data_IF_844999630198
#
_entry.id   IF_844999630198
#
_cell.length_a   1.000
_cell.length_b   1.000
_cell.length_c   1.000
_cell.angle_alpha   90.00
_cell.angle_beta   90.00
_cell.angle_gamma   90.00
#
_symmetry.space_group_name_H-M   'P 1'
#
loop_
_entity.id
_entity.type
_entity.pdbx_description
1 polymer ?
#
# COMPACT_ATOMS: atom_id res chain seq x y z
N UNK A 1 15.32 0.53 26.20
CA UNK A 1 14.45 -0.41 25.29
C UNK A 1 15.21 -1.33 25.15
N UNK A 2 14.98 -2.77 25.68
CA UNK A 2 15.52 -3.79 24.98
C UNK A 2 15.57 -3.89 23.66
N UNK A 3 17.27 -4.15 22.75
CA UNK A 3 17.15 -4.06 21.51
C UNK A 3 16.12 -5.10 20.69
N UNK A 4 15.15 -4.71 19.68
CA UNK A 4 14.26 -5.39 19.05
C UNK A 4 15.37 -5.55 17.75
N UNK A 5 16.30 -5.53 17.91
CA UNK A 5 17.41 -5.78 16.59
C UNK A 5 17.49 -7.17 16.35
N UNK A 6 17.48 -8.29 17.48
CA UNK A 6 17.68 -9.21 17.73
C UNK A 6 17.04 -10.65 17.35
N UNK A 7 15.86 -10.61 17.32
CA UNK A 7 14.92 -11.46 17.75
C UNK A 7 13.68 -11.16 16.34
N UNK A 8 13.71 -10.20 15.70
CA UNK A 8 12.70 -10.14 14.39
C UNK A 8 13.04 -10.88 13.30
N UNK A 9 12.41 -12.33 12.84
CA UNK A 9 12.80 -12.46 11.81
C UNK A 9 12.03 -12.18 10.72
N UNK A 10 12.78 -11.83 9.49
CA UNK A 10 12.05 -11.23 8.33
C UNK A 10 10.97 -12.04 8.23
N UNK A 11 10.59 -13.37 8.25
CA UNK A 11 9.16 -14.12 8.15
C UNK A 11 8.54 -13.71 8.80
N UNK A 12 8.62 -13.32 10.03
CA UNK A 12 7.49 -12.52 10.92
C UNK A 12 7.16 -11.18 10.42
N UNK A 13 7.71 -10.26 10.12
CA UNK A 13 7.56 -9.39 9.33
C UNK A 13 6.72 -9.58 7.99
N UNK A 14 7.19 -10.44 7.10
CA UNK A 14 6.27 -10.98 5.97
C UNK A 14 5.22 -11.58 5.89
N UNK A 15 4.63 -12.00 7.40
CA UNK A 15 3.40 -12.39 8.10
C UNK A 15 2.30 -11.43 8.33
N UNK A 16 3.56 -10.41 8.87
CA UNK A 16 2.76 -9.41 9.57
C UNK A 16 1.99 -8.44 8.51
N UNK A 17 2.95 -7.82 7.61
CA UNK A 17 2.70 -7.47 6.27
C UNK A 17 1.40 -8.02 5.45
N UNK A 18 1.72 -8.86 5.27
CA UNK A 18 0.15 -10.16 4.15
C UNK A 18 -0.74 -9.87 5.09
N UNK A 19 -0.94 -9.82 6.21
CA UNK A 19 -1.58 -9.92 7.30
C UNK A 19 -2.76 -8.16 7.34
N UNK A 20 -1.71 -7.51 7.46
CA UNK A 20 -2.44 -5.94 7.14
C UNK A 20 -2.83 -5.64 5.66
N UNK A 21 -2.65 -6.69 5.10
CA UNK A 21 -3.41 -6.60 3.49
C UNK A 21 -4.83 -7.79 3.64
N UNK A 22 -4.33 -8.86 3.79
CA UNK A 22 -5.75 -9.80 4.17
C UNK A 22 -6.72 -9.59 5.37
N UNK A 23 -6.07 -9.03 6.32
CA UNK A 23 -6.65 -9.03 7.55
C UNK A 23 -7.53 -10.41 8.15
N UNK A 24 -6.56 -11.42 7.55
CA UNK A 24 -7.54 -12.65 7.59
C UNK A 24 -6.59 -13.38 7.83
N UNK A 25 -6.35 -14.40 9.09
CA UNK A 25 -5.24 -15.50 9.53
C UNK A 25 -5.51 -16.76 8.22
N UNK A 26 -6.47 -16.76 8.02
CA UNK A 26 -7.08 -17.74 7.06
C UNK A 26 -6.48 -17.58 5.98
N UNK A 27 -6.81 -16.49 5.31
CA UNK A 27 -6.23 -16.07 3.83
C UNK A 27 -4.73 -15.66 3.91
N UNK A 28 -4.13 -15.31 5.08
CA UNK A 28 -2.72 -14.73 5.15
C UNK A 28 -1.88 -16.02 5.56
N UNK A 29 -2.30 -17.26 5.79
CA UNK A 29 -2.04 -18.43 5.72
C UNK A 29 -1.65 -18.94 4.16
N UNK A 30 -3.39 -19.20 3.57
CA UNK A 30 -3.13 -19.66 2.22
C UNK A 30 -2.16 -18.93 1.38
N UNK A 31 -2.32 -17.60 0.96
CA UNK A 31 -1.13 -16.54 0.37
C UNK A 31 0.29 -16.99 0.29
N UNK A 32 1.09 -17.18 2.11
CA UNK A 32 1.95 -17.61 2.48
C UNK A 32 2.60 -19.08 2.60
N UNK A 33 1.39 -19.89 2.07
CA UNK A 33 1.53 -21.25 2.23
C UNK A 33 1.79 -22.00 3.47
N UNK A 34 0.96 -21.04 4.70
CA UNK A 34 1.46 -21.75 6.04
C UNK A 34 0.48 -22.32 6.81
N UNK A 35 0.59 -22.96 7.64
CA UNK A 35 -0.76 -23.22 8.42
C UNK A 35 -1.29 -21.97 9.59
N UNK A 36 -2.43 -21.96 9.53
CA UNK A 36 -2.91 -20.90 10.20
C UNK A 36 -2.94 -20.74 11.78
N UNK A 37 -2.02 -21.53 12.29
CA UNK A 37 -1.55 -21.81 13.72
C UNK A 37 -0.20 -21.16 13.65
N UNK A 38 0.87 -21.28 12.64
CA UNK A 38 2.16 -20.77 12.28
C UNK A 38 1.49 -18.78 12.13
N UNK A 39 0.56 -18.73 11.56
CA UNK A 39 0.37 -17.37 11.13
C UNK A 39 0.04 -16.23 12.19
N UNK A 40 -1.30 -17.68 13.51
CA UNK A 40 -1.30 -17.19 14.45
C UNK A 40 -0.53 -16.51 15.58
N UNK A 41 0.40 -17.43 15.47
CA UNK A 41 2.15 -17.63 16.43
C UNK A 41 2.59 -16.32 16.65
N UNK A 42 2.91 -16.32 14.91
CA UNK A 42 3.95 -15.26 14.17
C UNK A 42 3.46 -13.99 14.42
N UNK A 43 2.08 -13.33 14.16
CA UNK A 43 1.35 -12.38 14.36
C UNK A 43 1.42 -12.25 16.31
N UNK A 44 0.78 -13.16 16.95
CA UNK A 44 1.20 -12.72 18.54
C UNK A 44 2.22 -12.64 18.76
N UNK A 45 3.93 -13.44 18.51
CA UNK A 45 5.02 -13.16 18.84
C UNK A 45 5.37 -12.07 18.45
N UNK A 46 5.07 -10.99 17.18
CA UNK A 46 5.60 -9.83 16.76
C UNK A 46 4.58 -8.82 17.77
N UNK A 47 3.73 -8.86 18.02
CA UNK A 47 3.02 -7.84 19.11
C UNK A 47 3.60 -7.79 20.62
N UNK A 48 3.89 -8.93 20.87
CA UNK A 48 4.81 -9.00 22.03
C UNK A 48 6.00 -8.44 21.87
N UNK A 49 6.95 -8.78 21.19
CA UNK A 49 8.35 -8.46 20.61
C UNK A 49 8.26 -7.08 20.32
N UNK A 50 7.20 -6.42 19.79
CA UNK A 50 7.21 -4.60 19.60
C UNK A 50 6.76 -4.33 20.70
N UNK A 51 6.01 -4.52 21.29
CA UNK A 51 5.37 -4.16 23.02
C UNK A 51 4.12 -3.04 22.85
N UNK A 52 3.53 -2.81 21.00
CA UNK A 52 2.61 -2.44 20.37
C UNK A 52 1.17 -3.40 20.28
N UNK A 53 0.24 -2.68 20.64
CA UNK A 53 -0.76 -3.48 19.52
C UNK A 53 -1.48 -3.03 18.57
N UNK A 54 -0.86 -3.71 17.80
CA UNK A 54 -1.15 -3.12 16.08
C UNK A 54 -2.50 -3.63 15.62
N UNK A 55 -3.05 -4.35 16.50
CA UNK A 55 -4.43 -5.35 15.44
C UNK A 55 -5.59 -5.54 16.86
N UNK A 56 -7.06 -5.24 16.43
CA UNK A 56 -7.92 -5.49 17.30
C UNK A 56 -8.77 -6.75 16.22
N UNK A 57 -9.63 -7.35 17.32
CA UNK A 57 -10.64 -7.79 16.72
C UNK A 57 -12.05 -7.84 17.15
N UNK A 58 -13.02 -7.39 16.80
CA UNK A 58 -14.49 -7.58 16.67
C UNK A 58 -15.23 -7.98 15.60
N UNK A 59 -16.04 -8.34 16.42
CA UNK A 59 -17.48 -8.58 15.41
C UNK A 59 -16.93 -10.09 14.12
N UNK A 60 -15.70 -10.48 14.86
CA UNK A 60 -15.51 -11.95 14.14
C UNK A 60 -13.63 -11.48 12.62
N UNK A 61 -13.89 -10.42 12.84
CA UNK A 61 -12.94 -9.36 11.99
C UNK A 61 -12.01 -8.86 12.86
N UNK A 62 -10.75 -8.27 11.68
CA UNK A 62 -9.31 -7.75 12.28
C UNK A 62 -9.38 -6.62 11.88
N UNK A 63 -9.21 -5.57 12.64
CA UNK A 63 -8.64 -4.05 12.60
C UNK A 63 -7.25 -4.15 12.67
N UNK A 64 -6.52 -3.56 11.97
CA UNK A 64 -5.42 -3.30 12.03
C UNK A 64 -5.39 -1.43 12.20
N UNK A 65 -4.89 -1.41 12.89
CA UNK A 65 -4.72 -0.06 14.03
C UNK A 65 -3.71 1.05 13.15
N UNK A 66 -3.74 2.62 13.37
CA UNK A 66 -2.64 3.31 12.81
C UNK A 66 -0.91 2.25 13.15
N UNK A 67 -0.89 2.38 14.20
CA UNK A 67 0.39 1.73 14.10
C UNK A 67 0.56 0.45 13.79
N UNK A 68 -0.23 -0.29 13.47
CA UNK A 68 -0.06 -1.54 12.61
C UNK A 68 0.13 -1.00 11.24
N UNK A 69 -0.48 0.02 10.76
CA UNK A 69 -0.83 0.35 9.42
C UNK A 69 0.98 0.92 8.95
N UNK A 70 1.00 2.29 10.17
CA UNK A 70 2.58 2.55 9.78
C UNK A 70 3.61 1.73 9.76
N UNK A 71 3.77 0.57 10.77
CA UNK A 71 4.68 -0.48 10.45
C UNK A 71 4.27 -1.34 9.36
N UNK A 72 3.40 -1.35 9.01
CA UNK A 72 3.12 -2.43 7.95
C UNK A 72 3.58 -1.45 6.27
N UNK A 73 3.68 -0.64 6.13
CA UNK A 73 4.17 0.80 5.36
C UNK A 73 5.77 0.84 5.59
N UNK A 74 6.18 0.95 6.86
CA UNK A 74 7.95 0.54 6.99
C UNK A 74 8.63 -0.89 6.17
N UNK A 75 7.60 -1.94 6.62
CA UNK A 75 7.90 -3.51 6.14
C UNK A 75 7.60 -3.31 4.84
N UNK A 76 6.54 -2.88 4.35
CA UNK A 76 6.31 -2.62 2.37
C UNK A 76 8.28 -2.10 2.00
N UNK A 77 8.37 -0.99 2.79
CA UNK A 77 9.98 -0.12 2.35
C UNK A 77 10.71 -0.77 2.31
N UNK A 78 11.21 -1.85 3.31
CA UNK A 78 12.00 -3.02 3.51
C UNK A 78 12.20 -4.23 2.89
N UNK A 79 10.98 -4.63 2.45
CA UNK A 79 10.56 -5.64 1.47
C UNK A 79 11.01 -5.07 -0.08
N UNK A 80 11.05 -3.93 -0.51
CA UNK A 80 11.24 -3.27 -1.54
C UNK A 80 12.55 -3.25 -1.72
N UNK A 81 13.24 -2.72 -1.08
CA UNK A 81 14.78 -2.14 -0.70
C UNK A 81 15.46 -3.93 -0.19
N UNK A 82 15.12 -4.67 -0.36
CA UNK A 82 15.79 -6.26 0.07
C UNK A 82 15.62 -7.31 -1.19
N UNK A 83 13.98 -6.54 -2.15
CA UNK A 83 13.70 -6.76 -3.28
C UNK A 83 15.24 -6.65 -4.43
N UNK A 84 15.36 -5.07 -4.48
CA UNK A 84 16.59 -4.37 -4.88
C UNK A 84 17.78 -5.12 -4.36
N UNK A 85 18.07 -5.53 -3.37
CA UNK A 85 19.37 -6.00 -2.86
C UNK A 85 19.66 -7.27 -3.39
N UNK A 86 18.80 -8.24 -3.21
CA UNK A 86 18.46 -9.77 -4.22
C UNK A 86 18.92 -9.04 -5.56
N UNK A 87 18.34 -8.77 -6.56
CA UNK A 87 18.43 -8.08 -7.66
C UNK A 87 20.39 -7.52 -8.05
N UNK A 88 20.49 -6.81 -7.02
CA UNK A 88 21.93 -5.86 -7.11
C UNK A 88 22.99 -7.16 -6.81
N UNK A 89 22.85 -8.13 -5.90
CA UNK A 89 23.66 -9.34 -6.02
C UNK A 89 23.60 -10.17 -7.24
N UNK A 90 23.08 -10.02 -8.04
CA UNK A 90 22.81 -10.89 -9.07
C UNK A 90 22.78 -10.35 -10.48
N UNK A 91 22.96 -9.05 -10.75
CA UNK A 91 23.28 -8.39 -11.86
C UNK A 91 24.44 -8.23 -12.44
N UNK A 92 24.95 -8.21 -13.66
CA UNK A 92 26.42 -7.17 -14.27
C UNK A 92 25.98 -6.03 -14.17
N UNK A 93 27.18 -5.04 -14.73
CA UNK A 93 27.10 -3.99 -14.30
C UNK A 93 26.43 -2.97 -14.75
N UNK A 94 25.64 -3.47 -15.40
CA UNK A 94 24.32 -2.60 -16.05
C UNK A 94 22.87 -2.32 -15.31
N UNK A 95 22.80 -1.81 -14.12
CA UNK A 95 21.76 -1.64 -13.58
C UNK A 95 20.45 -0.74 -14.10
N UNK A 96 18.97 -1.54 -14.68
CA UNK A 96 17.97 -0.63 -15.08
C UNK A 96 17.19 -0.75 -14.55
N UNK A 97 16.25 0.36 -13.99
CA UNK A 97 15.22 0.66 -13.06
C UNK A 97 13.96 1.08 -13.91
N UNK A 98 12.99 1.28 -13.03
CA UNK A 98 11.68 1.90 -13.27
C UNK A 98 11.00 2.34 -11.80
N UNK A 99 10.88 3.62 -11.95
CA UNK A 99 10.70 4.05 -10.98
C UNK A 99 8.38 4.48 -10.94
N UNK A 100 8.05 3.99 -9.83
CA UNK A 100 6.62 3.85 -9.64
C UNK A 100 6.54 4.97 -8.64
N UNK A 101 5.89 5.99 -8.99
CA UNK A 101 5.09 7.02 -8.17
C UNK A 101 3.58 6.67 -7.91
N UNK A 102 3.31 6.85 -6.62
CA UNK A 102 2.30 6.59 -6.09
C UNK A 102 2.27 7.20 -4.85
N UNK A 103 0.37 7.81 -4.73
CA UNK A 103 0.04 9.13 -3.71
C UNK A 103 0.34 8.28 -2.60
N UNK A 104 1.01 8.27 -1.17
CA UNK A 104 0.99 7.53 -0.18
C UNK A 104 -0.33 7.25 0.74
N UNK A 105 -1.23 7.88 0.34
CA UNK A 105 -2.60 7.59 1.21
C UNK A 105 -3.35 6.36 0.59
N UNK A 106 -2.60 6.04 -0.56
CA UNK A 106 -3.32 4.54 -0.99
C UNK A 106 -2.41 3.60 -0.75
N UNK A 107 -1.92 3.49 0.49
CA UNK A 107 -1.43 2.31 1.41
C UNK A 107 -2.49 1.41 1.93
N UNK A 108 -2.53 0.20 2.15
CA UNK A 108 -3.30 -0.66 2.96
C UNK A 108 -4.48 -1.34 2.11
N UNK A 109 -4.99 -0.31 0.97
CA UNK A 109 -6.02 -0.37 0.20
C UNK A 109 -6.05 -1.61 -1.63
N UNK A 110 -6.77 -1.63 -2.38
CA UNK A 110 -6.80 -1.96 -3.68
C UNK A 110 -5.97 -1.85 -4.30
N UNK A 111 -5.63 -0.06 -4.38
CA UNK A 111 -4.44 0.32 -5.01
C UNK A 111 -3.13 -0.38 -4.58
N UNK A 112 -2.75 -0.26 -3.45
CA UNK A 112 -1.67 -1.24 -3.11
C UNK A 112 -1.34 -2.42 -3.40
N UNK A 113 -2.61 -2.71 -2.87
CA UNK A 113 -3.00 -4.65 -3.64
C UNK A 113 -2.66 -4.78 -5.47
N UNK A 114 -3.15 -3.74 -6.39
CA UNK A 114 -2.86 -3.90 -7.52
C UNK A 114 -1.70 -3.58 -7.86
N UNK A 115 -0.95 -2.90 -7.37
CA UNK A 115 0.48 -2.54 -7.14
C UNK A 115 1.42 -3.79 -6.90
N UNK A 116 1.14 -4.28 -6.44
CA UNK A 116 2.11 -5.65 -5.85
C UNK A 116 1.81 -6.55 -6.58
N UNK A 117 0.65 -6.95 -7.05
CA UNK A 117 0.32 -7.71 -7.91
C UNK A 117 1.34 -7.58 -9.29
N UNK A 118 1.14 -6.50 -10.08
CA UNK A 118 1.52 -5.98 -10.88
C UNK A 118 3.61 -6.11 -10.90
N UNK A 119 3.77 -5.52 -9.79
CA UNK A 119 5.56 -5.98 -9.51
C UNK A 119 5.51 -7.01 -9.66
N UNK A 120 5.10 -8.08 -9.08
CA UNK A 120 5.24 -9.48 -9.04
C UNK A 120 5.26 -10.04 -10.13
N UNK A 121 4.10 -9.89 -11.25
CA UNK A 121 4.57 -9.89 -12.68
C UNK A 121 5.11 -9.87 -13.25
N UNK A 122 5.60 -8.34 -13.73
CA UNK A 122 6.31 -8.18 -14.49
C UNK A 122 7.97 -8.65 -14.08
N UNK A 123 7.63 -8.53 -13.09
CA UNK A 123 9.41 -8.99 -12.17
C UNK A 123 9.17 -10.77 -13.07
N UNK A 124 8.94 -11.20 -13.31
CA UNK A 124 8.59 -12.42 -13.99
C UNK A 124 9.16 -12.65 -15.33
N UNK A 125 8.31 -11.58 -16.17
CA UNK A 125 8.89 -11.23 -17.21
C UNK A 125 10.12 -10.07 -17.42
N UNK A 126 10.45 -9.56 -16.97
CA UNK A 126 11.72 -8.56 -17.14
C UNK A 126 12.67 -8.54 -15.55
N UNK A 127 13.33 -9.76 -15.38
CA UNK A 127 13.75 -10.34 -13.71
C UNK A 127 15.14 -9.38 -13.47
N UNK A 128 15.71 -9.05 -14.68
CA UNK A 128 17.24 -8.07 -14.39
C UNK A 128 16.44 -6.08 -14.07
N UNK A 129 15.02 -5.71 -14.27
CA UNK A 129 14.97 -4.44 -14.05
C UNK A 129 14.59 -4.13 -12.28
N UNK A 130 15.02 -3.79 -12.01
CA UNK A 130 14.03 -3.18 -10.61
C UNK A 130 13.25 -2.16 -10.48
N UNK A 131 12.31 -2.82 -9.68
CA UNK A 131 11.16 -1.43 -9.39
C UNK A 131 11.15 -0.74 -8.42
N UNK A 132 11.54 0.65 -8.62
CA UNK A 132 11.38 1.58 -7.18
C UNK A 132 10.07 2.09 -6.94
N UNK A 133 9.55 2.01 -5.74
CA UNK A 133 8.21 2.93 -5.16
C UNK A 133 8.83 4.30 -5.09
N UNK A 134 8.21 5.11 -5.37
CA UNK A 134 8.33 6.55 -4.83
C UNK A 134 7.25 7.03 -3.58
N UNK A 135 6.45 6.79 -2.72
CA UNK A 135 5.44 7.77 -2.41
C UNK A 135 5.47 9.06 -2.18
N UNK A 136 4.65 9.55 -2.94
CA UNK A 136 4.54 11.21 -3.00
C UNK A 136 3.71 11.43 -1.93
N UNK A 137 3.73 12.69 -1.23
CA UNK A 137 2.71 13.24 -0.10
C UNK A 137 2.05 14.11 -0.98
N UNK A 138 0.94 14.26 -0.70
CA UNK A 138 -0.59 14.59 -1.65
C UNK A 138 -0.22 16.18 -2.04
N UNK A 139 0.38 17.00 -0.79
CA UNK A 139 0.43 18.22 -0.68
C UNK A 139 1.97 19.07 -1.66
N UNK A 140 2.82 17.86 -1.98
CA UNK A 140 3.79 18.19 -2.92
C UNK A 140 4.23 17.58 -4.03
N UNK A 141 2.92 17.27 -4.69
CA UNK A 141 2.99 16.84 -6.05
C UNK A 141 3.46 17.50 -7.32
N UNK A 142 4.31 18.32 -6.96
CA UNK A 142 5.22 18.83 -8.18
C UNK A 142 6.72 19.38 -7.77
N UNK A 143 7.04 18.71 -5.89
CA UNK A 143 8.52 18.88 -6.14
C UNK A 143 9.35 17.54 -5.98
N UNK A 144 9.54 16.96 -7.43
CA UNK A 144 10.77 15.91 -7.57
C UNK A 144 11.82 16.80 -6.58
N UNK A 145 12.06 15.70 -5.45
CA UNK A 145 13.51 16.08 -5.28
C UNK A 145 13.67 14.69 -5.65
N UNK A 146 14.97 14.54 -6.61
CA UNK A 146 15.48 13.86 -7.40
C UNK A 146 16.53 12.84 -6.11
N UNK A 147 16.28 12.08 -5.25
CA UNK A 147 16.69 10.74 -4.52
C UNK A 147 18.34 10.87 -4.71
N UNK A 148 19.20 11.03 -4.70
CA UNK A 148 20.76 10.87 -4.88
C UNK A 148 21.47 9.83 -4.04
N UNK A 149 20.07 8.88 -3.87
CA UNK A 149 20.47 7.88 -3.24
C UNK A 149 20.48 5.99 -3.71
N UNK A 150 20.02 6.39 -5.10
CA UNK A 150 20.42 5.22 -6.34
C UNK A 150 21.36 5.22 -6.68
N UNK A 151 22.33 3.93 -6.85
CA UNK A 151 22.85 4.06 -7.38
C UNK A 151 22.80 4.68 -8.44
N UNK A 152 24.12 4.69 -9.79
CA UNK A 152 24.30 4.82 -10.66
C UNK A 152 23.35 3.77 -11.88
N UNK A 153 22.17 4.36 -12.21
CA UNK A 153 21.38 2.99 -12.57
C UNK A 153 20.71 3.67 -13.70
N UNK A 154 20.76 2.95 -14.99
CA UNK A 154 19.83 3.46 -16.20
C UNK A 154 18.30 3.32 -15.81
N UNK A 155 17.88 5.01 -16.05
CA UNK A 155 16.46 4.85 -15.65
C UNK A 155 15.91 4.05 -17.20
N UNK A 156 14.62 3.69 -17.33
CA UNK A 156 14.12 3.06 -18.52
C UNK A 156 12.67 3.92 -18.49
N UNK A 157 12.01 4.60 -17.41
CA UNK A 157 11.07 5.49 -17.45
C UNK A 157 10.79 5.26 -15.88
N UNK A 158 9.68 6.20 -15.88
CA UNK A 158 8.58 5.93 -14.82
C UNK A 158 7.38 6.04 -15.67
N UNK A 159 6.50 5.45 -13.95
CA UNK A 159 4.89 5.73 -14.51
C UNK A 159 4.44 5.75 -12.64
N UNK A 160 3.80 7.00 -13.23
CA UNK A 160 2.90 8.02 -12.38
C UNK A 160 1.26 7.45 -12.10
N UNK A 161 1.33 6.92 -11.20
CA UNK A 161 -0.31 6.43 -10.73
C UNK A 161 -1.32 7.56 -10.09
N UNK A 162 -2.05 8.17 -10.88
CA UNK A 162 -2.36 9.38 -10.51
C UNK A 162 -4.38 9.36 -10.50
N UNK A 163 -4.67 9.84 -9.38
CA UNK A 163 -6.43 9.61 -9.35
C UNK A 163 -6.96 10.57 -10.12
N UNK A 164 -7.73 10.43 -11.16
CA UNK A 164 -8.76 11.24 -11.96
C UNK A 164 -9.99 11.18 -11.41
N UNK A 165 -10.84 12.51 -12.01
CA UNK A 165 -12.36 12.58 -12.09
C UNK A 165 -12.70 12.39 -13.31
N UNK A 166 -11.92 12.12 -14.68
CA UNK A 166 -11.76 11.91 -16.35
C UNK A 166 -10.99 11.23 -16.53
N UNK A 167 -11.01 10.49 -18.02
CA UNK A 167 -10.21 9.80 -18.45
C UNK A 167 -9.01 8.42 -17.70
N UNK A 168 -10.03 8.10 -16.87
CA UNK A 168 -9.42 7.24 -16.29
C UNK A 168 -9.05 5.64 -16.77
N UNK A 169 -7.90 5.19 -16.59
CA UNK A 169 -7.47 3.70 -17.27
C UNK A 169 -8.56 2.60 -16.63
N UNK A 170 -9.14 3.09 -15.24
CA UNK A 170 -9.62 2.20 -14.30
C UNK A 170 -10.34 3.36 -13.61
N UNK A 171 -12.31 2.75 -13.45
CA UNK A 171 -12.80 3.79 -12.80
C UNK A 171 -13.68 2.95 -11.97
N UNK A 172 -13.81 3.46 -10.54
CA UNK A 172 -14.96 3.12 -9.22
C UNK A 172 -16.02 3.52 -9.29
N UNK A 173 -16.70 3.23 -8.71
CA UNK A 173 -17.75 3.68 -7.89
C UNK A 173 -17.38 4.16 -6.41
N UNK A 174 -18.65 5.16 -6.31
CA UNK A 174 -18.25 5.80 -4.74
C UNK A 174 -19.13 4.84 -3.78
N UNK A 175 -19.42 4.36 -2.19
CA UNK A 175 -19.48 3.70 -1.52
C UNK A 175 -19.82 4.57 -0.77
N UNK A 176 -20.97 3.89 -0.07
CA UNK A 176 -21.50 4.73 1.44
C UNK A 176 -21.00 3.07 2.51
N UNK A 177 -20.13 3.31 3.37
CA UNK A 177 -19.89 2.55 4.37
C UNK A 177 -20.71 3.03 5.23
N UNK A 178 -21.33 1.81 6.04
CA UNK A 178 -21.71 1.81 7.97
C UNK A 178 -21.67 0.42 8.55
N UNK A 179 -22.05 0.96 9.64
CA UNK A 179 -22.13 -1.13 10.44
C UNK A 179 -23.31 -1.36 10.43
N UNK A 180 -23.90 -1.17 9.13
CA UNK A 180 -25.62 -1.74 8.92
C UNK A 180 -27.19 -1.59 10.10
N UNK A 181 -26.84 -0.81 10.95
CA UNK A 181 -27.68 -0.32 11.42
C UNK A 181 -28.63 1.08 10.79
N UNK A 182 -30.06 0.84 11.19
CA UNK A 182 -31.17 1.41 10.65
C UNK A 182 -30.46 2.76 11.00
N UNK A 183 -30.21 3.82 10.08
CA UNK A 183 -29.57 5.23 10.08
C UNK A 183 -30.69 6.33 10.00
N UNK A 184 -31.39 6.84 10.83
CA UNK A 184 -32.23 7.69 10.94
C UNK A 184 -32.07 9.08 10.20
N UNK A 185 -31.14 9.30 10.39
CA UNK A 185 -30.00 10.69 9.65
C UNK A 185 -28.85 10.60 9.83
N UNK A 186 -27.84 10.38 8.52
CA UNK A 186 -26.95 9.74 8.28
C UNK A 186 -25.69 11.10 8.40
N UNK A 187 -24.82 10.90 9.46
CA UNK A 187 -23.80 11.90 9.11
C UNK A 187 -22.89 11.81 8.07
N UNK A 188 -22.33 12.00 7.24
CA UNK A 188 -21.72 12.28 5.80
C UNK A 188 -20.45 12.50 6.25
N UNK A 189 -19.81 11.09 5.99
CA UNK A 189 -17.92 11.55 6.44
C UNK A 189 -17.34 11.00 5.40
N UNK A 190 -16.63 12.41 4.96
CA UNK A 190 -15.25 12.45 3.34
C UNK A 190 -14.26 12.34 4.01
N UNK A 191 -13.62 10.69 4.05
CA UNK A 191 -12.20 10.86 4.84
C UNK A 191 -11.02 11.72 3.76
N UNK A 192 -10.16 12.12 4.29
CA UNK A 192 -8.66 12.35 3.50
C UNK A 192 -8.34 12.00 2.49
N UNK A 193 -8.61 12.60 1.10
CA UNK A 193 -8.19 11.65 0.20
C UNK A 193 -7.25 12.74 -0.81
N UNK A 194 -6.57 12.55 -1.92
CA UNK A 194 -6.12 13.47 -2.88
C UNK A 194 -7.27 14.62 -2.83
N UNK A 195 -6.57 15.70 -3.34
CA UNK A 195 -7.19 16.83 -3.01
C UNK A 195 -8.38 17.03 -4.34
N UNK A 196 -7.90 16.51 -5.38
CA UNK A 196 -8.60 16.74 -7.07
C UNK A 196 -9.97 15.63 -6.61
N UNK A 197 -9.76 14.78 -6.29
CA UNK A 197 -10.95 13.58 -5.38
C UNK A 197 -12.02 14.64 -4.51
N UNK A 198 -11.69 14.68 -3.49
CA UNK A 198 -11.99 15.72 -2.65
C UNK A 198 -12.87 16.42 -3.05
N UNK A 199 -12.32 17.78 -3.84
CA UNK A 199 -12.88 18.87 -4.67
C UNK A 199 -14.14 18.04 -5.67
N UNK A 200 -13.66 17.24 -6.10
CA UNK A 200 -15.09 16.93 -7.07
C UNK A 200 -16.19 16.09 -6.23
N UNK A 201 -16.03 15.15 -5.15
CA UNK A 201 -16.78 14.86 -4.40
C UNK A 201 -17.27 15.57 -3.38
N UNK A 202 -17.32 16.84 -2.96
CA UNK A 202 -17.53 17.72 -2.41
C UNK A 202 -18.61 18.58 -3.65
N UNK A 203 -18.35 18.88 -4.20
CA UNK A 203 -19.10 19.55 -5.24
C UNK A 203 -20.44 18.87 -5.81
N UNK A 204 -20.07 17.07 -6.09
CA UNK A 204 -20.79 16.29 -6.46
C UNK A 204 -22.40 16.52 -4.80
N UNK A 205 -21.71 16.04 -4.00
CA UNK A 205 -22.54 16.61 -2.37
C UNK A 205 -23.53 17.31 -2.56
N UNK A 206 -22.13 18.67 -2.40
CA UNK A 206 -23.15 19.99 -2.59
C UNK A 206 -24.26 20.19 -3.31
N UNK A 207 -24.03 19.64 -4.72
CA UNK A 207 -24.90 19.51 -6.03
C UNK A 207 -26.43 18.87 -5.63
N UNK A 208 -26.00 17.58 -4.66
CA UNK A 208 -27.13 16.60 -4.04
C UNK A 208 -27.93 17.12 -2.70
N UNK A 209 -27.27 18.55 -2.46
CA UNK A 209 -27.61 19.22 -1.13
C UNK A 209 -27.28 17.77 0.21
N UNK A 210 -25.94 17.24 0.15
CA UNK A 210 -26.12 16.52 0.98
C UNK A 210 -25.06 16.92 1.75
N UNK A 211 -25.30 17.23 3.28
CA UNK A 211 -24.27 17.94 4.22
C UNK A 211 -23.51 16.63 5.04
N UNK A 212 -22.40 17.33 4.64
CA UNK A 212 -21.15 16.26 4.86
C UNK A 212 -20.16 16.74 6.24
N UNK A 213 -19.02 16.44 6.52
CA UNK A 213 -17.94 16.31 7.68
C UNK A 213 -16.69 16.46 7.08
N UNK A 214 -15.85 16.58 6.64
CA UNK A 214 -14.58 16.39 6.70
C UNK A 214 -13.26 15.21 7.59
N UNK A 215 -12.95 14.74 7.45
CA UNK A 215 -12.29 13.93 8.58
C UNK A 215 -10.97 14.12 7.84
N UNK A 216 -10.05 14.58 9.09
CA UNK A 216 -8.65 14.62 8.71
C UNK A 216 -7.72 12.90 9.22
N UNK A 217 -8.57 11.92 9.46
CA UNK A 217 -8.28 10.55 8.95
C UNK A 217 -8.43 10.16 7.90
N UNK A 218 -7.43 9.30 7.21
CA UNK A 218 -7.78 8.81 6.07
C UNK A 218 -8.44 7.52 5.91
N UNK A 219 -9.02 7.82 4.83
CA UNK A 219 -9.91 6.24 4.93
C UNK A 219 -9.37 4.97 5.51
N UNK A 220 -8.11 4.50 5.55
CA UNK A 220 -7.72 3.09 6.30
C UNK A 220 -7.49 3.33 7.33
N UNK A 221 -7.02 4.69 8.10
CA UNK A 221 -7.67 4.95 9.71
C UNK A 221 -8.87 4.55 10.07
N UNK A 222 -9.82 5.20 9.26
CA UNK A 222 -11.56 5.73 9.45
C UNK A 222 -11.98 3.76 9.59
N UNK A 223 -11.52 3.39 8.81
CA UNK A 223 -11.56 1.64 9.00
C UNK A 223 -10.77 0.95 9.33
N UNK A 224 -9.96 1.38 10.69
CA UNK A 224 -9.04 0.73 11.35
C UNK A 224 -9.65 -0.02 12.65
N UNK A 225 -11.16 0.26 12.98
CA UNK A 225 -12.14 -0.11 13.74
C UNK A 225 -13.59 -0.39 13.26
N UNK A 226 -14.38 -0.27 13.65
CA UNK A 226 -15.91 -0.18 13.53
C UNK A 226 -16.36 0.74 13.25
N UNK A 227 -17.42 1.45 12.21
CA UNK A 227 -18.13 2.42 12.43
C UNK A 227 -19.17 2.89 13.36
N UNK A 228 -19.07 4.18 13.85
CA UNK A 228 -19.80 4.72 14.94
C UNK A 228 -21.17 4.45 13.70
N UNK A 229 -22.18 4.42 15.45
CA UNK A 229 -24.18 4.68 15.16
C UNK A 229 -23.91 5.70 14.22
N UNK A 230 -24.33 5.89 13.37
CA UNK A 230 -24.86 7.24 12.45
C UNK A 230 -24.25 7.36 11.65
N UNK A 231 -22.88 7.32 11.35
CA UNK A 231 -22.21 7.25 10.93
C UNK A 231 -22.05 6.63 9.38
N UNK A 232 -21.84 7.46 8.28
CA UNK A 232 -21.93 6.95 6.98
C UNK A 232 -20.41 7.41 6.21
N UNK A 233 -19.43 6.36 6.18
CA UNK A 233 -18.39 6.73 5.52
C UNK A 233 -18.03 6.97 3.47
N UNK A 234 -17.43 7.98 2.98
CA UNK A 234 -17.78 8.13 1.85
C UNK A 234 -16.30 7.05 1.40
N UNK A 235 -16.13 6.13 0.47
CA UNK A 235 -14.94 5.63 -0.40
C UNK A 235 -15.21 5.42 -1.87
N UNK A 236 -14.43 5.46 -2.72
CA UNK A 236 -14.21 5.24 -3.96
C UNK A 236 -13.52 3.33 -3.84
N UNK A 237 -14.50 2.53 -4.49
CA UNK A 237 -14.22 0.98 -4.91
C UNK A 237 -12.81 0.53 -4.84
N UNK A 238 -12.10 1.03 -5.67
CA UNK A 238 -10.68 1.20 -6.02
C UNK A 238 -10.18 1.13 -4.72
N UNK A 239 -10.25 2.14 -3.84
CA UNK A 239 -9.40 2.03 -2.37
C UNK A 239 -9.84 0.75 -1.41
N UNK A 240 -10.56 0.27 -1.56
CA UNK A 240 -11.25 -1.23 -0.76
C UNK A 240 -10.73 -2.11 -1.45
N UNK A 241 -10.04 -3.36 -0.49
CA UNK A 241 -10.13 -4.52 -0.62
C UNK A 241 -11.44 -5.41 -0.23
N UNK A 242 -11.34 -6.36 -0.22
CA UNK A 242 -12.27 -7.65 0.01
C UNK A 242 -12.76 -7.02 1.92
N UNK A 243 -10.81 -7.45 2.57
CA UNK A 243 -10.56 -7.30 3.66
C UNK A 243 -11.32 -6.17 4.26
N UNK A 244 -11.62 -4.98 3.38
CA UNK A 244 -11.60 -3.46 4.14
C UNK A 244 -12.95 -3.47 4.66
N UNK A 245 -13.79 -4.23 3.45
CA UNK A 245 -15.15 -3.97 2.94
C UNK A 245 -15.72 -5.19 3.92
N UNK A 246 -15.53 -6.20 3.89
CA UNK A 246 -16.08 -7.12 4.92
C UNK A 246 -16.75 -6.92 6.11
N UNK A 247 -16.11 -5.87 6.97
CA UNK A 247 -16.63 -5.75 8.32
C UNK A 247 -17.53 -4.84 7.57
N UNK A 248 -17.90 -4.02 7.19
CA UNK A 248 -19.14 -2.89 6.89
C UNK A 248 -20.32 -3.55 6.21
N UNK A 249 -21.10 -2.86 6.42
CA UNK A 249 -22.29 -2.86 5.17
C UNK A 249 -21.92 -1.39 4.07
N UNK A 250 -22.18 -1.87 3.18
CA UNK A 250 -22.07 -0.98 1.75
C UNK A 250 -22.96 -0.87 0.80
N UNK A 251 -23.45 0.12 0.79
CA UNK A 251 -24.28 0.58 -0.87
C UNK A 251 -23.75 1.44 -2.06
N UNK A 252 -23.78 1.53 -3.08
CA UNK A 252 -23.81 1.92 -4.23
C UNK A 252 -23.85 3.65 -3.65
N UNK A 253 -23.30 4.85 -3.76
CA UNK A 253 -23.36 6.14 -3.59
C UNK A 253 -23.45 6.56 -5.02
N UNK A 254 -24.58 6.95 -6.07
CA UNK A 254 -25.17 7.13 -7.30
C UNK A 254 -24.74 8.62 -7.15
N UNK A 255 -24.99 9.51 -5.97
CA UNK A 255 -24.92 11.28 -6.17
C UNK A 255 -23.26 11.60 -6.41
N UNK A 256 -22.60 10.60 -6.51
CA UNK A 256 -21.03 11.24 -6.39
C UNK A 256 -20.67 10.37 -8.26
N UNK A 257 -19.78 11.33 -9.13
CA UNK A 257 -19.66 10.87 -10.28
C UNK A 257 -18.44 9.74 -10.52
N UNK A 258 -18.24 8.88 -11.17
CA UNK A 258 -17.06 8.15 -11.30
C UNK A 258 -15.83 8.61 -10.83
N UNK A 259 -14.93 7.76 -10.52
CA UNK A 259 -13.50 8.62 -10.17
C UNK A 259 -12.40 7.48 -10.58
N UNK A 260 -11.66 7.32 -11.08
CA UNK A 260 -10.86 6.41 -11.19
C UNK A 260 -8.60 6.93 -10.86
N UNK A 261 -8.32 6.03 -11.45
CA UNK A 261 -6.72 5.73 -11.79
C UNK A 261 -6.33 6.06 -13.42
N UNK A 262 -5.58 6.93 -13.05
CA UNK A 262 -4.78 6.81 -14.44
C UNK A 262 -3.46 6.84 -14.10
N UNK A 263 -2.58 5.89 -14.98
CA UNK A 263 -1.03 5.33 -15.26
C UNK A 263 -0.45 6.06 -16.13
N UNK A 264 -0.13 6.82 -15.94
CA UNK A 264 0.99 7.53 -16.87
C UNK A 264 2.36 7.14 -16.97
N UNK A 265 2.82 6.59 -18.34
CA UNK A 265 3.71 5.86 -18.52
C UNK A 265 4.89 7.19 -19.35
N UNK A 266 5.96 7.32 -18.97
CA UNK A 266 7.10 7.90 -19.34
C UNK A 266 8.34 7.11 -19.64
N UNK A 267 8.54 6.90 -20.81
CA UNK A 267 9.39 6.30 -21.44
C UNK A 267 9.02 5.46 -22.48
N UNK A 268 9.56 4.30 -22.94
CA UNK A 268 9.17 3.45 -24.22
C UNK A 268 9.86 2.09 -23.73
N UNK A 269 9.98 1.38 -22.98
CA UNK A 269 10.65 0.33 -22.21
C UNK A 269 9.05 -0.28 -22.17
N UNK A 270 9.34 -1.75 -22.63
CA UNK A 270 7.63 -2.80 -22.88
C UNK A 270 7.24 -3.04 -21.37
N UNK A 271 8.10 -3.35 -20.28
CA UNK A 271 8.16 -3.14 -19.34
C UNK A 271 7.32 -2.28 -18.45
N UNK A 272 7.18 -0.68 -19.01
CA UNK A 272 6.26 -0.02 -18.90
C UNK A 272 4.69 -0.43 -18.78
N UNK A 273 4.68 -0.45 -20.32
CA UNK A 273 3.28 -1.13 -20.70
C UNK A 273 3.18 -2.35 -19.83
N UNK A 274 3.57 -3.34 -20.10
CA UNK A 274 3.15 -4.80 -19.27
C UNK A 274 2.72 -4.25 -17.51
N UNK A 275 3.70 -3.58 -16.80
CA UNK A 275 3.41 -3.32 -15.65
C UNK A 275 1.91 -2.80 -15.60
N UNK A 276 1.27 -1.72 -16.90
CA UNK A 276 0.20 -0.77 -16.99
C UNK A 276 -1.04 -2.13 -17.10
N UNK A 277 -0.72 -2.95 -17.88
CA UNK A 277 -1.90 -3.68 -18.36
C UNK A 277 -1.55 -4.58 -16.51
N UNK A 278 -0.83 -5.27 -16.15
CA UNK A 278 -1.07 -5.77 -14.87
C UNK A 278 -1.44 -5.35 -13.60
N UNK A 279 -1.36 -4.10 -13.62
CA UNK A 279 -1.84 -3.17 -12.65
C UNK A 279 -3.23 -3.23 -12.62
N UNK A 280 -3.64 -3.28 -13.89
CA UNK A 280 -5.03 -2.69 -14.47
C UNK A 280 -6.29 -3.99 -13.86
N UNK A 281 -5.65 -5.01 -14.31
CA UNK A 281 -5.94 -6.43 -14.27
C UNK A 281 -6.09 -6.75 -12.93
N UNK A 282 -5.15 -6.34 -11.92
CA UNK A 282 -4.74 -6.27 -10.80
C UNK A 282 -6.19 -6.30 -9.83
N UNK A 283 -7.15 -5.41 -10.22
CA UNK A 283 -8.34 -4.37 -9.69
C UNK A 283 -9.35 -6.07 -9.78
N UNK A 284 -9.09 -6.69 -10.59
CA UNK A 284 -10.45 -7.25 -11.28
C UNK A 284 -9.88 -8.97 -11.28
N UNK A 285 -9.00 -9.06 -9.65
CA UNK A 285 -8.25 -10.23 -9.67
C UNK A 285 -9.10 -10.73 -8.35
N UNK A 286 -9.79 -11.67 -8.28
CA UNK A 286 -10.22 -11.93 -7.24
C UNK A 286 -9.61 -12.64 -5.95
N UNK A 287 -8.45 -13.33 -6.42
CA UNK A 287 -7.57 -14.14 -5.43
C UNK A 287 -6.07 -13.34 -6.22
N UNK A 288 -5.52 -12.38 -5.38
CA UNK A 288 -4.12 -12.38 -5.67
C UNK A 288 -3.12 -12.73 -4.40
N UNK A 289 -2.54 -13.39 -5.17
CA UNK A 289 -1.64 -14.75 -4.55
C UNK A 289 -0.40 -13.86 -4.17
N UNK A 290 0.05 -12.97 -3.55
CA UNK A 290 1.60 -12.42 -3.75
C UNK A 290 2.19 -14.04 -3.34
N UNK A 291 2.95 -14.65 -4.33
CA UNK A 291 3.97 -15.14 -4.06
C UNK A 291 4.73 -14.25 -3.68
N UNK A 292 5.47 -15.29 -2.99
CA UNK A 292 6.60 -14.64 -1.72
C UNK A 292 7.54 -13.72 -2.76
N UNK A 293 7.41 -12.45 -2.12
CA UNK A 293 8.48 -11.20 -2.44
C UNK A 293 9.50 -12.10 -1.12
N UNK A 294 10.75 -12.53 -1.79
CA UNK A 294 11.95 -12.47 -0.79
C UNK A 294 11.71 -13.80 -0.26
N UNK A 295 12.03 -14.97 -1.31
CA UNK A 295 12.15 -16.37 -0.87
C UNK A 295 13.52 -15.86 -0.45
N UNK A 296 13.93 -15.81 1.09
CA UNK A 296 15.45 -16.13 1.39
C UNK A 296 15.97 -15.10 1.55
N UNK A 297 16.21 -14.24 2.04
CA UNK A 297 17.21 -12.51 2.18
C UNK A 297 18.86 -13.65 2.56
N UNK A 298 19.37 -14.16 2.33
CA UNK A 298 20.74 -14.63 3.01
C UNK A 298 21.57 -13.67 3.86
N UNK A 299 22.01 -14.44 4.97
CA UNK A 299 22.80 -13.68 5.86
C UNK A 299 23.96 -12.22 4.72
N UNK A 300 23.85 -12.99 3.90
CA UNK A 300 25.20 -12.15 3.09
C UNK A 300 24.26 -11.12 2.64
N UNK A 301 23.16 -10.62 2.18
CA UNK A 301 22.50 -9.52 1.55
C UNK A 301 22.06 -8.65 2.84
N UNK A 302 22.03 -9.69 3.80
CA UNK A 302 21.39 -8.49 5.04
C UNK A 302 23.06 -7.78 5.81
N UNK A 303 24.22 -8.42 5.36
CA UNK A 303 25.35 -7.56 5.75
C UNK A 303 25.59 -6.35 4.57
N UNK A 304 25.89 -6.64 3.66
CA UNK A 304 25.23 -5.93 2.21
C UNK A 304 24.63 -4.60 2.30
N UNK A 305 23.19 -4.95 3.16
CA UNK A 305 22.00 -3.74 3.33
C UNK A 305 22.61 -3.25 4.72
N UNK A 306 23.51 -3.79 5.58
CA UNK A 306 23.90 -3.03 6.90
C UNK A 306 25.10 -2.09 6.37
N UNK A 307 26.02 -2.49 5.63
CA UNK A 307 27.03 -2.08 5.11
C UNK A 307 26.74 -0.66 3.80
N UNK A 308 25.81 -0.61 3.61
CA UNK A 308 24.91 0.52 2.65
C UNK A 308 24.84 1.68 3.89
N UNK A 309 23.82 1.21 4.45
CA UNK A 309 23.40 1.80 5.88
C UNK A 309 24.47 2.56 6.18
N UNK A 310 25.53 1.48 6.92
CA UNK A 310 26.19 2.48 7.27
C UNK A 310 27.24 3.45 6.33
N UNK A 311 27.97 3.24 5.11
CA UNK A 311 28.17 4.37 4.04
C UNK A 311 27.74 5.01 4.08
N UNK A 312 26.16 5.66 4.16
CA UNK A 312 25.43 6.40 3.82
C UNK A 312 25.47 7.32 5.43
N UNK A 313 25.71 6.98 6.36
CA UNK A 313 25.86 7.71 8.07
C UNK A 313 27.46 8.31 7.71
N UNK A 314 28.54 7.55 6.81
CA UNK A 314 29.80 8.36 7.02
C UNK A 314 30.01 9.45 5.90
N UNK A 315 28.78 9.49 4.39
CA UNK A 315 28.86 10.74 3.85
C UNK A 315 27.99 11.57 4.16
N UNK A 316 27.41 11.33 5.39
CA UNK A 316 26.19 12.85 5.76
C UNK A 316 27.03 13.62 7.24
N UNK A 317 28.41 12.85 7.58
CA UNK A 317 28.86 13.76 8.77
C UNK A 317 30.22 14.23 8.09
N UNK A 318 30.51 13.96 6.55
CA UNK A 318 31.34 15.11 6.22
C UNK A 318 31.26 16.10 5.33
N UNK A 319 30.29 17.07 5.81
CA UNK A 319 30.16 18.40 5.41
C UNK A 319 31.65 18.67 5.65
N UNK A 320 32.52 19.27 4.69
CA UNK A 320 33.85 20.30 4.89
C UNK A 320 33.02 21.85 6.00
N UNK A 321 34.30 22.22 6.57
CA UNK A 321 33.46 23.68 7.38
C UNK A 321 33.59 24.62 6.13
#
# INVERSE_FOLDING_TARGET
MPHLRDRLHFSTLMVFMEFCRTRSVSQTAANLGKSKAHVSVQLKTFAEQSGLTLYSRAGGHYYVNEQGLSIGKSIYHLANLNSFAATACSAPDDWQHITIRIPMRYWGGGISQALMHAIGEVRRQYPAIFYYCEFLDDYHDFQYRQRSWLPETRSLGSIDIRYTSAGADISGRWLALDNGHKIRHANWIVPKMPWGIMQALAQDLETADIPYTYCDADYTQKLAAPLPDGERLLVNELLLTEALRAPHHSEPFPQARRSGLHCLLQGEHPALAAFRDHYIHGFHAENIRLRAWGERISARQWRYFAALAEHKRFRRGARPA
#
